data_IF_761738751475
#
_entry.id   IF_761738751475
#
_cell.length_a   1.000
_cell.length_b   1.000
_cell.length_c   1.000
_cell.angle_alpha   90.00
_cell.angle_beta   90.00
_cell.angle_gamma   90.00
#
_symmetry.space_group_name_H-M   'P 1'
#
loop_
_entity.id
_entity.type
_entity.pdbx_description
1 polymer ?
#
# COMPACT_ATOMS: atom_id res chain seq x y z
N UNK A 1 -24.76 15.57 -28.92
CA UNK A 1 -25.13 14.74 -28.55
C UNK A 1 -24.17 14.84 -26.88
N UNK A 2 -24.33 15.72 -26.02
CA UNK A 2 -22.84 15.60 -24.96
C UNK A 2 -23.56 15.54 -23.55
N UNK A 3 -25.33 15.36 -23.25
CA UNK A 3 -26.10 14.99 -22.33
C UNK A 3 -25.63 13.79 -21.10
N UNK A 4 -25.50 12.69 -22.23
CA UNK A 4 -24.99 11.18 -21.51
C UNK A 4 -23.69 11.53 -20.55
N UNK A 5 -22.75 12.24 -20.58
CA UNK A 5 -22.09 12.36 -19.63
C UNK A 5 -22.50 13.43 -18.48
N UNK A 6 -22.32 14.40 -18.75
CA UNK A 6 -23.28 15.18 -17.50
C UNK A 6 -24.25 14.95 -16.93
N UNK A 7 -25.29 14.07 -16.97
CA UNK A 7 -25.96 12.98 -16.33
C UNK A 7 -25.33 11.89 -15.48
N UNK A 8 -24.45 10.99 -15.67
CA UNK A 8 -23.77 10.19 -14.99
C UNK A 8 -22.72 11.25 -13.96
N UNK A 9 -22.26 12.43 -14.16
CA UNK A 9 -21.56 13.12 -13.73
C UNK A 9 -22.27 13.85 -12.24
N UNK A 10 -23.89 13.72 -12.72
CA UNK A 10 -24.72 14.46 -11.72
C UNK A 10 -24.98 13.74 -11.12
N UNK A 11 -25.88 12.34 -11.29
CA UNK A 11 -25.96 11.03 -10.28
C UNK A 11 -24.60 11.19 -9.45
N UNK A 12 -23.40 10.92 -9.75
CA UNK A 12 -22.24 10.40 -8.95
C UNK A 12 -21.95 11.97 -8.14
N UNK A 13 -22.18 12.80 -8.32
CA UNK A 13 -22.20 13.38 -7.59
C UNK A 13 -23.42 13.94 -5.85
N UNK A 14 -24.32 13.43 -6.91
CA UNK A 14 -25.76 12.97 -5.79
C UNK A 14 -25.25 11.78 -4.82
N UNK A 15 -24.57 10.60 -5.37
CA UNK A 15 -24.41 9.53 -4.55
C UNK A 15 -23.24 9.84 -3.24
N UNK A 16 -22.26 10.81 -4.27
CA UNK A 16 -20.97 11.47 -3.81
C UNK A 16 -21.47 11.90 -1.99
N UNK A 17 -22.47 12.97 -2.53
CA UNK A 17 -23.48 14.29 -1.25
C UNK A 17 -24.10 12.89 -0.57
N UNK A 18 -24.71 11.66 -0.54
CA UNK A 18 -25.35 10.82 0.20
C UNK A 18 -24.71 10.04 1.38
N UNK A 19 -23.28 9.90 0.95
CA UNK A 19 -22.19 9.42 1.41
C UNK A 19 -21.95 10.21 2.03
N UNK A 20 -21.49 11.50 1.86
CA UNK A 20 -20.75 12.49 3.07
C UNK A 20 -21.97 12.72 4.04
N UNK A 21 -23.40 12.71 3.92
CA UNK A 21 -24.55 13.06 4.74
C UNK A 21 -24.82 11.87 5.96
N UNK A 22 -24.63 10.58 5.23
CA UNK A 22 -24.30 9.13 5.89
C UNK A 22 -23.16 9.37 7.03
N UNK A 23 -22.17 9.62 6.00
CA UNK A 23 -20.65 10.02 7.50
C UNK A 23 -21.03 11.05 8.23
N UNK A 24 -21.40 11.98 8.25
CA UNK A 24 -21.85 12.99 9.41
C UNK A 24 -23.09 12.67 10.28
N UNK A 25 -24.04 11.72 9.73
CA UNK A 25 -25.33 10.95 10.59
C UNK A 25 -25.26 10.45 11.47
N UNK A 26 -24.05 9.73 11.05
CA UNK A 26 -24.14 8.13 11.68
C UNK A 26 -22.50 8.26 13.16
N UNK A 27 -22.93 7.27 14.34
CA UNK A 27 -21.69 7.05 15.07
C UNK A 27 -20.44 6.40 14.35
N UNK A 28 -19.23 7.09 14.15
CA UNK A 28 -18.22 6.70 13.71
C UNK A 28 -17.76 5.52 13.94
N UNK A 29 -17.85 4.76 15.00
CA UNK A 29 -17.49 3.04 15.35
C UNK A 29 -18.58 2.06 13.98
N UNK A 30 -20.19 2.67 14.68
CA UNK A 30 -20.66 1.79 13.54
C UNK A 30 -20.43 1.84 12.30
N UNK A 31 -20.43 2.93 11.73
CA UNK A 31 -19.71 2.85 10.44
C UNK A 31 -18.61 2.44 10.01
N UNK A 32 -17.36 2.58 10.44
CA UNK A 32 -16.21 1.57 10.86
C UNK A 32 -16.60 0.29 10.75
N UNK A 33 -17.35 -0.49 11.89
CA UNK A 33 -17.24 -1.38 11.80
C UNK A 33 -18.09 -2.23 10.65
N UNK A 34 -19.02 -1.69 10.06
CA UNK A 34 -19.69 -2.07 8.69
C UNK A 34 -18.74 -2.09 7.34
N UNK A 35 -18.02 -1.13 8.03
CA UNK A 35 -16.77 -0.82 6.27
C UNK A 35 -15.94 -2.09 6.69
N UNK A 36 -15.73 -2.62 8.10
CA UNK A 36 -14.63 -3.16 8.04
C UNK A 36 -14.88 -5.11 7.28
N UNK A 37 -16.78 -5.15 7.77
CA UNK A 37 -17.02 -6.26 7.26
C UNK A 37 -17.42 -6.19 5.88
N UNK A 38 -17.49 -5.19 5.13
CA UNK A 38 -17.53 -5.42 3.77
C UNK A 38 -16.49 -5.29 2.79
N UNK A 39 -15.38 -5.06 3.38
CA UNK A 39 -14.09 -4.82 2.66
C UNK A 39 -13.45 -6.79 2.34
N UNK A 40 -14.32 -7.34 3.56
CA UNK A 40 -14.14 -8.95 3.69
C UNK A 40 -15.26 -9.98 2.71
N UNK A 41 -16.40 -8.94 2.57
CA UNK A 41 -17.61 -9.45 1.99
C UNK A 41 -17.23 -10.05 0.59
N UNK A 42 -17.05 -11.62 0.33
CA UNK A 42 -17.10 -12.14 -1.21
C UNK A 42 -17.92 -12.11 -2.02
N UNK A 43 -19.33 -11.30 -1.53
CA UNK A 43 -20.75 -11.44 -2.44
C UNK A 43 -20.60 -10.40 -2.83
N UNK A 44 -20.25 -9.40 -3.16
CA UNK A 44 -20.85 -8.00 -3.92
C UNK A 44 -19.92 -7.78 -5.20
N UNK A 45 -19.68 -8.82 -5.71
CA UNK A 45 -19.66 -8.67 -7.12
C UNK A 45 -21.07 -8.67 -7.89
N UNK A 46 -21.34 -7.91 -8.79
CA UNK A 46 -22.33 -8.18 -9.57
C UNK A 46 -22.11 -8.81 -10.22
N UNK A 47 -23.67 -9.38 -10.83
CA UNK A 47 -23.16 -10.96 -11.77
C UNK A 47 -23.44 -10.19 -13.11
N UNK A 48 -22.18 -10.57 -13.83
CA UNK A 48 -22.68 -9.72 -15.17
C UNK A 48 -23.02 -10.86 -16.41
N UNK A 49 -23.91 -11.40 -15.84
CA UNK A 49 -24.13 -12.81 -16.81
C UNK A 49 -24.45 -12.54 -18.75
N UNK A 50 -24.48 -11.82 -18.50
CA UNK A 50 -24.73 -11.24 -20.42
C UNK A 50 -23.81 -10.43 -21.63
N UNK A 51 -22.75 -10.63 -20.64
CA UNK A 51 -21.19 -9.86 -21.05
C UNK A 51 -20.65 -11.29 -21.83
N UNK A 52 -19.87 -11.42 -22.84
CA UNK A 52 -18.71 -12.30 -23.61
C UNK A 52 -18.03 -12.34 -22.49
N UNK A 53 -17.39 -13.60 -22.24
CA UNK A 53 -16.34 -14.18 -21.36
C UNK A 53 -15.18 -13.20 -20.71
N UNK A 54 -14.58 -12.96 -21.82
CA UNK A 54 -13.59 -11.85 -22.07
C UNK A 54 -13.51 -10.70 -21.52
N UNK A 55 -14.53 -10.10 -21.88
CA UNK A 55 -15.54 -8.27 -21.46
C UNK A 55 -15.87 -8.87 -20.17
N UNK A 56 -16.35 -10.11 -19.97
CA UNK A 56 -17.18 -9.81 -18.49
C UNK A 56 -16.03 -9.76 -17.25
N UNK A 57 -14.90 -10.43 -17.40
CA UNK A 57 -13.45 -10.24 -16.65
C UNK A 57 -13.13 -9.14 -16.42
N UNK A 58 -12.62 -8.24 -17.66
CA UNK A 58 -12.42 -7.21 -17.78
C UNK A 58 -13.60 -5.72 -16.97
N UNK A 59 -14.80 -6.42 -16.97
CA UNK A 59 -15.30 -5.04 -16.50
C UNK A 59 -15.49 -5.56 -14.95
N UNK A 60 -15.77 -6.96 -14.91
CA UNK A 60 -15.46 -7.24 -13.47
C UNK A 60 -14.53 -6.73 -12.98
N UNK A 61 -13.07 -6.99 -13.39
CA UNK A 61 -11.77 -6.42 -12.57
C UNK A 61 -11.92 -4.93 -12.35
N UNK A 62 -12.67 -4.14 -13.57
CA UNK A 62 -12.90 -2.54 -13.49
C UNK A 62 -14.19 -1.94 -12.49
N UNK A 63 -15.02 -2.92 -12.39
CA UNK A 63 -16.15 -2.65 -11.08
C UNK A 63 -15.43 -2.77 -10.16
N UNK A 64 -14.98 -3.54 -9.63
CA UNK A 64 -14.37 -4.80 -8.49
C UNK A 64 -13.32 -3.51 -8.48
N UNK A 65 -12.29 -2.62 -9.39
CA UNK A 65 -11.36 -1.60 -8.59
C UNK A 65 -12.03 -0.26 -8.10
N UNK A 66 -13.02 -0.21 -9.18
CA UNK A 66 -14.08 0.96 -8.78
C UNK A 66 -14.70 1.53 -7.17
N UNK A 67 -15.18 0.19 -7.33
CA UNK A 67 -16.05 -0.16 -5.75
C UNK A 67 -14.78 -0.07 -4.97
N UNK A 68 -13.67 -0.78 -4.52
CA UNK A 68 -12.96 -1.27 -3.83
C UNK A 68 -12.05 0.38 -3.79
N UNK A 69 -12.14 1.27 -4.38
CA UNK A 69 -11.41 2.55 -4.45
C UNK A 69 -12.45 3.48 -3.54
N UNK A 70 -13.67 3.46 -3.84
CA UNK A 70 -14.86 4.50 -2.74
C UNK A 70 -14.78 3.61 -1.68
N UNK A 71 -14.67 2.11 -1.28
CA UNK A 71 -14.62 2.11 -0.01
C UNK A 71 -13.15 2.92 1.07
N UNK A 72 -12.35 2.17 -0.03
CA UNK A 72 -10.92 2.87 0.75
C UNK A 72 -11.01 3.86 1.02
N UNK A 73 -11.50 4.55 0.47
CA UNK A 73 -11.74 6.51 0.22
C UNK A 73 -12.45 7.06 1.42
N UNK A 74 -13.57 6.15 1.55
CA UNK A 74 -14.32 6.58 2.81
C UNK A 74 -13.28 6.02 4.23
N UNK A 75 -13.10 4.88 4.12
CA UNK A 75 -12.18 4.32 5.18
C UNK A 75 -11.85 5.39 5.89
N UNK A 76 -10.72 5.70 4.69
CA UNK A 76 -9.35 7.02 4.90
C UNK A 76 -9.90 8.44 5.23
N UNK A 77 -11.09 8.60 4.66
CA UNK A 77 -12.04 10.10 5.56
C UNK A 77 -12.64 9.67 6.75
N UNK A 78 -12.96 8.75 6.61
CA UNK A 78 -13.52 8.07 8.09
C UNK A 78 -12.97 8.29 9.49
N UNK A 79 -11.27 7.17 9.06
CA UNK A 79 -10.61 7.44 9.91
C UNK A 79 -9.80 8.89 10.26
N UNK A 80 -9.83 9.68 9.65
CA UNK A 80 -9.43 11.25 10.09
C UNK A 80 -10.15 11.63 11.09
N UNK A 81 -11.58 11.37 11.28
CA UNK A 81 -12.30 12.14 12.26
C UNK A 81 -12.65 11.05 13.34
N UNK A 82 -12.18 9.89 13.64
CA UNK A 82 -12.63 9.45 14.18
C UNK A 82 -12.02 9.15 15.90
N UNK A 83 -12.40 8.81 16.98
CA UNK A 83 -11.61 8.50 17.96
C UNK A 83 -11.00 7.55 17.96
N UNK A 84 -9.93 7.52 18.88
CA UNK A 84 -8.59 6.74 18.41
C UNK A 84 -9.36 4.98 19.42
N UNK A 85 -10.64 5.40 20.36
CA UNK A 85 -11.14 4.52 20.89
C UNK A 85 -11.91 3.84 20.10
N UNK A 86 -12.24 4.34 18.33
CA UNK A 86 -13.20 3.50 17.85
C UNK A 86 -12.60 2.58 17.16
N UNK A 87 -11.30 2.87 16.92
CA UNK A 87 -10.53 1.65 16.43
C UNK A 87 -9.73 0.31 17.03
N UNK A 88 -10.65 -0.58 16.81
CA UNK A 88 -10.47 -1.75 17.91
C UNK A 88 -9.95 -2.69 16.68
N UNK A 89 -8.96 -3.40 17.92
CA UNK A 89 -8.32 -5.10 17.10
C UNK A 89 -9.31 -5.77 16.74
N UNK A 90 -10.29 -6.44 16.30
CA UNK A 90 -11.01 -7.15 16.43
C UNK A 90 -10.93 -7.90 15.39
N UNK A 91 -11.43 -9.30 15.46
CA UNK A 91 -11.04 -10.38 14.29
C UNK A 91 -11.14 -9.97 12.66
N UNK A 92 -12.32 -8.94 12.51
CA UNK A 92 -13.50 -8.05 11.45
C UNK A 92 -12.09 -7.16 10.99
N UNK A 93 -11.31 -6.26 12.30
CA UNK A 93 -10.51 -5.64 11.98
C UNK A 93 -9.35 -6.41 10.95
N UNK A 94 -8.77 -7.61 11.31
CA UNK A 94 -7.92 -8.01 11.42
C UNK A 94 -7.93 -8.39 9.93
N UNK A 95 -9.05 -9.03 9.48
CA UNK A 95 -9.27 -9.68 8.38
C UNK A 95 -9.32 -8.66 7.30
N UNK A 96 -10.05 -7.27 7.59
CA UNK A 96 -10.33 -6.49 6.96
C UNK A 96 -8.69 -5.90 6.15
N UNK A 97 -7.91 -5.18 7.55
CA UNK A 97 -6.37 -4.55 7.44
C UNK A 97 -5.91 -6.06 6.74
N UNK A 98 -5.59 -6.95 6.80
CA UNK A 98 -5.03 -8.33 5.60
C UNK A 98 -5.42 -8.47 4.33
N UNK A 99 -6.57 -7.93 4.07
CA UNK A 99 -7.48 -7.82 2.53
C UNK A 99 -6.93 -6.61 2.17
N UNK A 100 -6.57 -5.00 3.16
CA UNK A 100 -6.25 -3.66 2.38
C UNK A 100 -4.56 -3.99 2.41
N UNK A 101 -4.24 -5.12 2.86
CA UNK A 101 -2.73 -4.80 2.84
C UNK A 101 -2.28 -5.71 1.35
N UNK A 102 -3.15 -6.62 1.36
CA UNK A 102 -2.97 -7.19 -0.22
C UNK A 102 -3.75 -6.61 -1.46
N UNK A 103 -3.98 -5.27 -0.86
CA UNK A 103 -4.77 -4.38 -2.26
C UNK A 103 -3.75 -3.28 -2.66
N UNK A 104 -2.58 -3.63 -1.52
CA UNK A 104 -1.34 -2.65 -1.84
C UNK A 104 -0.19 -2.77 -3.30
N UNK A 105 -0.75 -4.16 -3.56
CA UNK A 105 -0.12 -4.67 -4.22
C UNK A 105 -1.22 -4.95 -5.72
N UNK A 106 -2.47 -4.46 -6.27
CA UNK A 106 -3.06 -4.76 -6.92
C UNK A 106 -2.67 -4.46 -8.22
N UNK A 107 -2.58 -6.05 -8.87
CA UNK A 107 -1.59 -5.79 -10.04
C UNK A 107 -2.37 -4.37 -11.37
N UNK A 108 -4.19 -4.84 -11.62
CA UNK A 108 -4.35 -3.74 -12.41
C UNK A 108 -5.21 -2.42 -12.06
N UNK A 109 -5.19 -2.28 -10.58
CA UNK A 109 -5.26 -0.76 -10.56
C UNK A 109 -4.33 0.13 -9.25
N UNK A 110 -3.46 0.55 -9.95
CA UNK A 110 -2.82 2.09 -8.96
C UNK A 110 -3.40 3.04 -8.69
N UNK A 111 -5.36 3.08 -8.43
CA UNK A 111 -5.54 3.83 -7.58
C UNK A 111 -6.24 3.31 -6.99
N UNK A 112 -6.56 2.11 -6.76
CA UNK A 112 -6.48 1.04 -5.49
C UNK A 112 -5.28 0.65 -4.75
N UNK A 113 -4.32 0.54 -4.98
CA UNK A 113 -3.22 0.72 -4.35
C UNK A 113 -2.91 1.51 -3.77
N UNK A 114 -2.78 2.95 -4.18
CA UNK A 114 -2.81 4.33 -3.43
C UNK A 114 -3.70 4.23 -2.50
N UNK A 115 -5.25 4.48 -2.74
CA UNK A 115 -6.15 4.16 -1.76
C UNK A 115 -5.81 2.91 -0.75
N UNK A 116 -5.23 2.01 -0.88
CA UNK A 116 -5.09 1.18 -0.03
C UNK A 116 -3.78 1.49 0.90
N UNK A 117 -3.28 2.07 0.64
CA UNK A 117 -1.73 3.12 0.72
C UNK A 117 -2.35 3.79 2.05
N UNK A 118 -3.37 4.66 1.56
CA UNK A 118 -3.74 5.93 2.49
C UNK A 118 -4.56 5.21 3.47
N UNK A 119 -5.21 4.32 3.00
CA UNK A 119 -5.54 3.72 4.78
C UNK A 119 -5.15 3.73 5.42
N UNK A 120 -4.03 2.52 5.27
CA UNK A 120 -2.86 2.09 6.21
C UNK A 120 -2.26 2.91 7.03
N UNK A 121 -2.23 3.85 6.25
CA UNK A 121 -1.44 5.31 6.82
C UNK A 121 -2.19 5.85 8.09
N UNK A 122 -3.82 6.21 7.49
CA UNK A 122 -4.43 6.82 8.01
C UNK A 122 -5.13 5.72 9.45
N UNK A 123 -5.08 4.76 9.10
CA UNK A 123 -5.32 3.95 10.41
C UNK A 123 -4.40 3.76 11.22
N UNK A 124 -3.15 3.92 10.85
CA UNK A 124 -1.87 4.00 11.64
C UNK A 124 -1.74 5.73 12.33
N UNK A 125 -2.09 6.52 11.71
CA UNK A 125 -2.12 7.57 12.94
C UNK A 125 -3.32 7.98 13.73
N UNK A 126 -4.18 7.18 12.63
CA UNK A 126 -6.05 7.17 14.18
C UNK A 126 -5.37 6.91 15.02
N UNK A 127 -4.40 5.12 15.13
CA UNK A 127 -4.37 4.57 16.94
C UNK A 127 -3.20 3.49 16.06
N UNK A 128 -1.82 4.18 16.72
CA UNK A 128 -0.39 3.79 16.58
C UNK A 128 -0.10 2.45 17.50
N UNK A 129 -0.47 2.38 18.96
CA UNK A 129 -0.35 1.27 19.47
C UNK A 129 -1.45 0.07 19.07
N UNK A 130 -2.59 0.17 18.86
CA UNK A 130 -3.78 -0.06 18.68
C UNK A 130 -3.29 -1.10 17.00
N UNK A 131 -2.95 -0.35 16.34
CA UNK A 131 -2.40 -0.75 14.92
C UNK A 131 -1.16 -1.35 15.02
N UNK A 132 -0.44 -1.06 15.38
CA UNK A 132 0.96 -2.27 15.88
C UNK A 132 0.95 -3.13 16.48
N UNK A 133 -0.34 -3.81 17.73
CA UNK A 133 -0.56 -4.86 18.16
C UNK A 133 -1.67 -5.62 16.90
N UNK A 134 -2.46 -5.08 16.08
CA UNK A 134 -3.01 -5.53 15.11
C UNK A 134 -2.08 -6.03 14.07
N UNK A 135 -1.49 -5.61 13.44
CA UNK A 135 0.02 -6.53 12.90
C UNK A 135 0.65 -6.94 13.15
N UNK A 136 1.25 -6.91 14.57
CA UNK A 136 1.24 -8.73 14.83
C UNK A 136 0.73 -9.93 15.35
N UNK A 137 -0.46 -9.73 15.25
CA UNK A 137 -1.32 -10.64 15.06
C UNK A 137 -1.53 -11.55 13.76
N UNK A 138 -0.85 -10.67 12.73
CA UNK A 138 -1.13 -11.11 11.12
C UNK A 138 0.70 -12.20 10.82
N UNK A 139 0.37 -12.73 9.36
CA UNK A 139 1.61 -13.39 8.93
C UNK A 139 2.69 -12.01 8.76
N UNK A 140 3.58 -12.78 8.91
CA UNK A 140 5.13 -11.78 8.57
C UNK A 140 5.07 -11.04 7.01
N UNK A 141 4.48 -11.71 6.13
CA UNK A 141 4.57 -11.00 5.17
C UNK A 141 3.59 -10.01 4.67
N UNK A 142 2.50 -10.03 5.41
CA UNK A 142 1.90 -8.61 5.49
C UNK A 142 2.24 -7.40 7.10
N UNK A 143 3.47 -7.91 7.73
CA UNK A 143 3.60 -7.59 8.73
C UNK A 143 5.18 -6.05 7.77
N UNK A 144 5.69 -7.26 7.23
CA UNK A 144 7.12 -6.30 5.91
C UNK A 144 6.41 -5.55 4.97
N UNK A 145 5.02 -6.10 4.58
CA UNK A 145 4.95 -5.26 3.65
C UNK A 145 4.38 -3.65 4.51
N UNK A 146 3.33 -3.76 5.28
CA UNK A 146 2.93 -3.06 6.20
C UNK A 146 3.84 -1.96 6.47
N UNK A 147 5.14 -2.37 7.33
CA UNK A 147 5.82 -1.88 7.89
C UNK A 147 6.99 -0.98 6.99
N UNK A 148 7.34 -1.41 6.09
CA UNK A 148 8.04 -0.85 4.83
C UNK A 148 7.48 0.35 3.82
N UNK A 149 5.91 0.23 4.43
CA UNK A 149 4.92 1.76 3.89
C UNK A 149 5.02 2.42 4.79
N UNK A 150 4.61 2.12 6.24
CA UNK A 150 5.02 3.36 7.09
C UNK A 150 5.69 4.02 7.40
N UNK A 151 7.33 3.00 7.33
CA UNK A 151 8.46 3.72 7.46
C UNK A 151 8.83 4.76 6.14
N UNK A 152 8.23 4.70 4.87
CA UNK A 152 9.07 5.31 3.82
C UNK A 152 7.68 6.64 4.33
N UNK A 153 6.70 6.46 4.76
CA UNK A 153 6.07 7.58 5.04
C UNK A 153 6.45 8.72 6.00
N UNK A 154 6.97 8.01 7.27
CA UNK A 154 7.61 8.72 8.27
C UNK A 154 8.78 9.37 8.06
N UNK A 155 9.58 8.63 6.83
CA UNK A 155 10.86 9.56 6.23
C UNK A 155 10.27 10.96 5.33
N UNK A 156 9.17 10.09 4.75
CA UNK A 156 8.88 11.97 3.94
C UNK A 156 8.21 12.64 4.64
N UNK A 157 7.39 12.54 5.52
CA UNK A 157 6.47 13.77 6.27
C UNK A 157 7.28 13.84 7.07
N UNK A 158 8.87 13.46 7.60
CA UNK A 158 9.76 14.39 8.38
C UNK A 158 11.02 14.97 8.07
N UNK A 159 10.51 15.24 6.50
CA UNK A 159 11.41 15.94 5.34
C UNK A 159 10.67 16.84 4.82
N UNK A 160 9.21 17.11 5.43
CA UNK A 160 8.28 18.00 4.45
C UNK A 160 8.14 19.35 5.73
N UNK A 161 9.01 19.50 6.81
CA UNK A 161 8.97 20.66 7.05
C UNK A 161 10.12 21.64 7.18
N UNK A 162 11.35 21.38 5.97
CA UNK A 162 12.43 22.15 5.83
C UNK A 162 12.37 21.79 4.26
N UNK A 163 11.13 23.20 3.67
CA UNK A 163 11.94 23.51 2.40
C UNK A 163 10.82 25.17 2.09
N UNK A 164 10.87 25.93 3.03
CA UNK A 164 9.81 27.09 2.86
C UNK A 164 11.08 28.42 3.55
N UNK A 165 12.33 28.12 3.49
CA UNK A 165 13.76 29.75 3.97
C UNK A 165 14.49 29.21 2.48
N UNK A 166 14.33 30.92 1.94
CA UNK A 166 15.90 31.53 1.38
C UNK A 166 16.51 31.31 0.22
N UNK A 167 16.10 31.78 -0.57
CA UNK A 167 17.38 32.10 -1.62
C UNK A 167 18.37 33.07 -0.88
N UNK A 168 19.93 32.55 -1.04
CA UNK A 168 20.59 34.10 -1.55
C UNK A 168 21.36 33.56 -3.06
N UNK A 169 21.09 34.27 -4.17
CA UNK A 169 21.98 34.36 -4.87
C UNK A 169 23.98 34.65 -4.98
N UNK A 170 24.49 33.88 -4.71
CA UNK A 170 26.08 34.14 -4.73
C UNK A 170 26.80 33.60 -6.01
N UNK A 171 26.94 33.47 -6.93
CA UNK A 171 28.13 33.37 -8.10
C UNK A 171 29.25 31.89 -7.68
N UNK A 172 29.45 31.37 -9.04
CA UNK A 172 30.33 30.50 -9.02
C UNK A 172 32.14 30.03 -9.27
N UNK A 173 32.49 29.13 -8.63
CA UNK A 173 33.92 28.71 -8.65
C UNK A 173 34.61 27.69 -9.63
N UNK A 174 35.37 26.93 -10.74
CA UNK A 174 35.07 25.64 -10.92
C UNK A 174 37.00 25.48 -10.57
N UNK A 175 36.84 23.89 -10.29
CA UNK A 175 38.20 23.46 -10.29
C UNK A 175 38.14 21.62 -10.20
N UNK A 176 38.59 20.92 -11.72
CA UNK A 176 38.64 20.13 -11.64
C UNK A 176 39.00 18.61 -10.98
N UNK A 177 38.76 17.60 -11.59
CA UNK A 177 38.73 15.89 -10.94
C UNK A 177 39.67 15.12 -10.88
N UNK A 178 39.46 13.83 -10.68
CA UNK A 178 40.35 12.69 -9.92
C UNK A 178 41.22 12.52 -8.77
N UNK A 179 41.05 11.20 -7.82
CA UNK A 179 41.80 10.11 -8.20
C UNK A 179 40.68 8.91 -7.20
N UNK A 180 41.13 7.50 -7.37
CA UNK A 180 41.12 6.88 -7.15
C UNK A 180 42.32 5.88 -7.03
N UNK A 181 42.54 5.40 -5.82
CA UNK A 181 43.35 4.57 -5.18
C UNK A 181 43.19 3.27 -4.36
N UNK A 182 43.69 2.06 -5.24
CA UNK A 182 43.46 0.60 -4.73
C UNK A 182 44.79 0.58 -3.78
N UNK A 183 44.69 -0.41 -2.96
CA UNK A 183 45.88 -1.27 -2.63
C UNK A 183 45.91 -2.43 -2.96
N UNK A 184 46.98 -2.84 -3.85
CA UNK A 184 47.52 -4.48 -3.92
C UNK A 184 49.18 -4.07 -3.15
N UNK A 185 49.45 -5.75 -2.63
CA UNK A 185 50.37 -6.49 -2.18
C UNK A 185 50.23 -7.68 -1.99
N UNK A 186 50.88 -8.50 -2.66
CA UNK A 186 50.83 -10.05 -2.52
C UNK A 186 52.29 -10.19 -1.49
N UNK A 187 52.40 -11.15 -1.20
CA UNK A 187 53.57 -12.38 -1.79
C UNK A 187 52.85 -13.80 -1.65
N UNK A 188 53.83 -13.97 -2.93
CA UNK A 188 53.97 -15.49 -3.39
C UNK A 188 54.17 -16.70 -2.89
N UNK A 189 53.66 -17.77 -2.94
CA UNK A 189 54.71 -19.44 -2.28
C UNK A 189 54.69 -20.53 -3.13
N UNK A 190 55.65 -20.85 -4.01
CA UNK A 190 55.60 -21.75 -5.09
C UNK A 190 56.52 -22.74 -4.47
N UNK A 191 55.66 -24.10 -4.36
CA UNK A 191 56.47 -25.58 -4.14
C UNK A 191 55.63 -26.63 -5.39
N UNK A 192 56.37 -26.88 -6.39
CA UNK A 192 55.99 -28.09 -6.80
C UNK A 192 55.72 -29.31 -6.34
N UNK A 193 55.18 -30.50 -6.29
CA UNK A 193 55.27 -32.03 -6.18
C UNK A 193 54.82 -32.68 -6.96
N UNK A 194 55.21 -33.45 -7.32
CA UNK A 194 55.22 -34.49 -8.19
C UNK A 194 54.06 -35.72 -7.92
N UNK A 195 52.91 -36.31 -9.21
CA UNK A 195 53.09 -37.87 -9.47
C UNK A 195 51.49 -38.01 -8.76
N UNK A 196 50.77 -38.88 -9.74
CA UNK A 196 49.82 -39.67 -9.25
C UNK A 196 50.46 -41.36 -9.53
N UNK A 197 49.55 -42.40 -8.69
CA UNK A 197 48.46 -43.01 -8.97
C UNK A 197 47.60 -43.72 -7.99
N UNK A 198 46.34 -44.16 -8.59
CA UNK A 198 45.19 -45.12 -8.18
C UNK A 198 45.13 -45.13 -6.61
N UNK A 199 43.53 -45.45 -6.36
CA UNK A 199 42.39 -46.51 -7.20
C UNK A 199 41.53 -46.57 -6.17
N UNK A 200 40.09 -46.82 -6.80
CA UNK A 200 38.90 -47.24 -5.95
C UNK A 200 37.56 -46.32 -6.32
N UNK A 201 36.75 -46.71 -7.34
CA UNK A 201 35.08 -46.28 -7.23
C UNK A 201 34.81 -47.29 -6.15
N UNK A 202 33.85 -46.82 -5.54
CA UNK A 202 32.26 -46.60 -6.13
C UNK A 202 31.44 -46.09 -5.60
N UNK A 203 30.36 -45.37 -6.27
CA UNK A 203 29.13 -44.73 -5.60
C UNK A 203 28.08 -45.43 -5.64
N UNK A 204 27.12 -45.10 -4.27
CA UNK A 204 25.52 -45.29 -4.18
C UNK A 204 25.17 -44.28 -3.00
#
# INVERSE_FOLDING_TARGET
>A
KKMGADLLGSVQAKVQKALDVTRESFPNDLQFNILMRFTVDQTQTPSLKTVKPALRDQLHSFWSSKVKVAILKYIETLAKQMDPGDFINSSETRLAVSRVITWTTEPKSSDVRKAAQSVLISLFELNTPEFTMLLGALPKTFQDGATKLLHNHLRNTGNGTQSSMGSPLTRPTPRSPANWSSPLTSPTNTSQNTLSPSAFDYDT
#
